data_IF_740900689723
#
_entry.id   IF_740900689723
#
_cell.length_a   1.000
_cell.length_b   1.000
_cell.length_c   1.000
_cell.angle_alpha   90.00
_cell.angle_beta   90.00
_cell.angle_gamma   90.00
#
_symmetry.space_group_name_H-M   'P 1'
#
loop_
_entity.id
_entity.type
_entity.pdbx_description
1 polymer ?
#
# COMPACT_ATOMS: atom_id res chain seq x y z
N UNK A 1 16.86 -12.58 1.29
CA UNK A 1 16.96 -11.75 2.51
C UNK A 1 17.70 -12.17 3.51
N UNK A 2 18.93 -12.00 3.63
CA UNK A 2 20.09 -11.64 5.14
C UNK A 2 21.03 -10.50 4.50
N UNK A 3 21.18 -9.76 5.63
CA UNK A 3 21.91 -9.04 5.63
C UNK A 3 23.66 -8.94 6.25
N UNK A 4 24.24 -8.13 6.26
CA UNK A 4 25.00 -8.18 7.13
C UNK A 4 24.62 -7.14 8.17
N UNK A 5 24.97 -7.43 9.52
CA UNK A 5 24.94 -5.90 10.53
C UNK A 5 25.78 -5.36 10.62
N UNK A 6 25.88 -4.02 11.03
CA UNK A 6 26.97 -3.17 11.07
C UNK A 6 26.28 -2.07 12.44
N UNK A 7 26.60 -2.71 13.73
CA UNK A 7 25.74 -1.73 14.68
C UNK A 7 25.99 -0.60 14.96
N UNK A 8 27.79 -0.32 14.42
CA UNK A 8 28.56 0.79 14.75
C UNK A 8 28.01 2.22 13.68
N UNK A 9 27.00 1.51 12.38
CA UNK A 9 26.99 2.29 11.23
C UNK A 9 25.18 2.20 10.79
N UNK A 10 24.36 1.45 11.06
CA UNK A 10 23.06 1.13 11.10
C UNK A 10 22.16 1.34 12.77
N UNK A 11 21.14 2.31 12.76
CA UNK A 11 20.84 2.20 13.83
C UNK A 11 19.86 1.22 14.29
N UNK A 12 19.52 0.14 13.45
CA UNK A 12 18.52 -0.48 13.71
C UNK A 12 19.38 -1.69 14.26
N UNK A 13 21.09 -2.30 13.83
CA UNK A 13 21.99 -3.03 13.90
C UNK A 13 21.90 -2.97 15.36
N UNK A 14 22.24 -1.76 16.14
CA UNK A 14 23.10 -0.94 17.05
C UNK A 14 21.95 -1.25 18.53
N UNK A 15 20.73 -1.01 17.58
CA UNK A 15 19.40 -1.38 19.09
C UNK A 15 19.48 -3.19 19.66
N UNK A 16 19.70 -3.72 18.15
CA UNK A 16 19.96 -5.36 18.38
C UNK A 16 21.04 -5.16 19.09
N UNK A 17 21.85 -5.18 18.96
CA UNK A 17 23.32 -5.54 19.52
C UNK A 17 23.48 -5.25 20.96
N UNK A 18 22.88 -3.52 21.39
CA UNK A 18 22.52 -3.63 22.99
C UNK A 18 21.78 -4.54 23.45
N UNK A 19 20.93 -4.43 23.08
CA UNK A 19 19.59 -5.81 23.43
C UNK A 19 20.09 -6.73 23.72
N UNK A 20 21.02 -7.49 22.92
CA UNK A 20 21.46 -8.87 23.10
C UNK A 20 23.08 -9.06 23.35
N UNK A 21 24.00 -7.52 23.83
CA UNK A 21 24.57 -7.51 24.19
C UNK A 21 26.10 -8.39 23.30
N UNK A 22 25.55 -7.97 21.81
CA UNK A 22 26.78 -8.26 20.77
C UNK A 22 27.49 -7.08 20.48
N UNK A 23 29.11 -7.13 20.27
CA UNK A 23 29.48 -6.47 20.20
C UNK A 23 29.40 -5.44 19.21
N UNK A 24 29.66 -4.43 19.49
CA UNK A 24 29.68 -2.99 18.30
C UNK A 24 31.31 -2.82 18.11
N UNK A 25 31.40 -2.66 16.76
CA UNK A 25 32.84 -2.14 16.01
C UNK A 25 32.90 -1.05 15.47
N UNK A 26 33.36 0.38 16.03
CA UNK A 26 33.55 1.24 15.61
C UNK A 26 34.70 1.12 13.58
N UNK A 27 33.53 1.58 12.72
CA UNK A 27 34.47 0.98 11.02
C UNK A 27 35.09 2.61 10.54
N UNK A 28 34.00 3.45 11.04
CA UNK A 28 34.07 4.58 10.35
C UNK A 28 33.91 5.85 11.65
N UNK A 29 34.92 6.58 11.82
CA UNK A 29 35.94 7.82 12.95
C UNK A 29 35.08 9.39 12.15
N UNK A 30 34.12 9.64 12.89
CA UNK A 30 33.40 10.81 12.70
C UNK A 30 34.91 12.17 12.59
N UNK A 31 34.73 13.43 11.35
CA UNK A 31 35.79 14.03 11.79
C UNK A 31 36.15 14.92 13.04
N UNK A 32 34.68 15.36 13.42
CA UNK A 32 34.39 16.17 14.45
C UNK A 32 34.39 15.95 15.77
N UNK A 33 34.44 14.43 16.19
CA UNK A 33 34.34 13.89 17.19
C UNK A 33 35.42 13.35 18.00
N UNK A 34 35.98 13.25 19.45
CA UNK A 34 36.64 12.12 19.97
C UNK A 34 36.61 10.73 19.29
N UNK A 35 37.06 10.05 19.91
CA UNK A 35 37.22 8.84 19.13
C UNK A 35 36.30 7.67 19.38
N UNK A 36 35.56 7.76 18.73
CA UNK A 36 34.40 6.70 18.61
C UNK A 36 34.49 5.30 19.91
N UNK A 37 34.17 5.03 21.07
CA UNK A 37 34.19 4.29 22.19
C UNK A 37 32.50 3.51 21.79
N UNK A 38 33.11 1.99 22.11
CA UNK A 38 32.04 1.02 21.61
C UNK A 38 31.55 1.14 22.69
N UNK A 39 31.56 1.35 23.85
CA UNK A 39 30.87 0.75 25.32
C UNK A 39 30.16 2.06 25.19
N UNK A 40 30.90 3.66 25.19
CA UNK A 40 29.77 4.55 25.46
C UNK A 40 29.02 5.01 24.55
N UNK A 41 28.92 4.48 22.82
CA UNK A 41 28.49 4.93 22.25
C UNK A 41 26.59 4.71 22.47
N UNK A 42 26.02 6.16 22.26
CA UNK A 42 24.70 6.41 22.63
C UNK A 42 23.55 5.63 21.33
N UNK A 43 24.27 5.72 20.36
CA UNK A 43 23.87 5.72 18.80
C UNK A 43 24.62 5.23 17.75
N UNK A 44 24.44 4.72 16.84
CA UNK A 44 24.95 4.48 15.45
C UNK A 44 25.44 5.97 14.91
N UNK A 45 26.93 5.64 13.97
CA UNK A 45 27.04 6.68 13.14
C UNK A 45 27.32 6.59 11.57
N UNK A 46 25.85 6.47 10.84
CA UNK A 46 25.87 6.53 9.76
C UNK A 46 26.17 7.95 8.67
N UNK A 47 27.34 8.46 9.11
CA UNK A 47 27.42 9.99 8.27
C UNK A 47 28.67 9.76 7.85
N UNK A 48 29.33 11.19 7.12
CA UNK A 48 31.03 10.72 6.88
C UNK A 48 31.92 10.65 8.41
N UNK A 49 33.14 10.54 6.87
CA UNK A 49 33.92 10.15 8.27
C UNK A 49 35.41 9.60 7.75
N UNK A 50 36.30 9.10 8.67
CA UNK A 50 37.33 7.77 7.69
C UNK A 50 37.32 6.55 8.38
N UNK A 51 37.37 5.95 7.13
CA UNK A 51 37.44 4.34 7.85
C UNK A 51 38.71 4.01 8.78
N UNK A 52 38.42 3.53 9.56
CA UNK A 52 39.22 2.70 10.73
C UNK A 52 38.58 1.07 11.18
N UNK A 53 39.53 0.55 12.01
CA UNK A 53 39.24 -0.66 12.19
C UNK A 53 38.98 -2.22 11.00
N UNK A 54 39.19 -0.89 9.98
CA UNK A 54 39.33 -1.57 8.55
C UNK A 54 40.19 -2.32 7.67
N UNK A 55 41.45 -2.88 7.97
CA UNK A 55 42.35 -3.70 7.55
C UNK A 55 43.16 -2.35 6.17
N UNK A 56 43.06 -2.75 5.13
CA UNK A 56 43.61 -1.97 3.72
C UNK A 56 43.09 -0.76 3.22
N UNK A 57 41.39 -0.86 4.30
CA UNK A 57 40.49 -0.05 3.84
C UNK A 57 41.39 1.39 4.70
N UNK A 58 41.51 1.25 6.01
CA UNK A 58 42.04 2.45 7.20
C UNK A 58 42.23 3.90 6.21
N UNK A 59 41.96 4.78 6.82
CA UNK A 59 42.53 6.16 6.12
C UNK A 59 41.67 6.57 5.02
N UNK A 60 40.59 5.37 4.15
CA UNK A 60 39.50 6.36 3.10
C UNK A 60 38.71 6.92 3.71
N UNK A 61 38.32 7.95 3.28
CA UNK A 61 37.07 8.70 3.08
C UNK A 61 35.89 8.04 2.77
N UNK A 62 34.89 8.42 3.93
CA UNK A 62 33.53 8.34 3.85
C UNK A 62 33.03 9.73 3.82
N UNK A 63 32.37 9.86 2.51
CA UNK A 63 32.25 11.17 2.29
C UNK A 63 30.27 11.26 2.30
N UNK A 64 29.54 9.92 3.32
CA UNK A 64 28.06 10.24 3.10
C UNK A 64 27.35 9.77 1.99
N UNK A 65 27.95 9.91 1.01
CA UNK A 65 27.22 9.21 -0.38
C UNK A 65 27.17 8.04 -0.94
N UNK A 66 25.96 7.92 -1.52
CA UNK A 66 25.58 6.15 -2.17
C UNK A 66 26.54 5.93 -3.19
N UNK A 67 26.82 4.44 -3.13
CA UNK A 67 27.78 3.55 -3.91
C UNK A 67 28.71 4.17 -4.82
N UNK A 68 29.49 4.31 -5.65
CA UNK A 68 30.92 4.28 -5.76
C UNK A 68 31.12 5.89 -5.77
N UNK A 69 29.95 6.74 -5.66
CA UNK A 69 30.63 8.19 -5.30
C UNK A 69 31.14 8.45 -4.24
N UNK A 70 31.36 7.48 -3.13
CA UNK A 70 31.90 7.10 -1.96
C UNK A 70 33.08 6.62 -2.41
N UNK A 71 34.17 6.93 -1.62
CA UNK A 71 35.48 6.43 -1.72
C UNK A 71 35.41 5.31 -1.38
N UNK A 72 35.07 5.13 0.21
CA UNK A 72 35.12 4.02 0.92
C UNK A 72 34.25 2.86 0.62
N UNK A 73 33.19 3.51 -0.12
CA UNK A 73 32.51 2.27 -0.86
C UNK A 73 32.78 1.86 -2.27
N UNK A 74 33.58 2.47 -2.67
CA UNK A 74 34.30 2.16 -3.97
C UNK A 74 35.55 1.47 -3.67
N UNK A 75 36.06 1.56 -2.84
CA UNK A 75 37.45 0.87 -2.63
C UNK A 75 37.10 -0.61 -2.11
N UNK A 76 35.89 -0.85 -0.78
CA UNK A 76 35.40 -2.03 -0.60
C UNK A 76 34.61 -2.55 -1.63
N UNK A 77 34.06 -2.38 -2.65
CA UNK A 77 33.56 -2.65 -3.89
C UNK A 77 34.60 -3.60 -4.61
N UNK A 78 35.44 -2.98 -4.59
CA UNK A 78 36.96 -2.94 -5.91
C UNK A 78 37.72 -4.55 -4.91
N UNK A 79 37.70 -4.24 -3.42
CA UNK A 79 38.45 -4.95 -2.67
C UNK A 79 37.90 -6.45 -2.50
N UNK A 80 36.30 -6.68 -2.60
CA UNK A 80 35.31 -8.05 -2.75
C UNK A 80 35.57 -8.19 -3.84
N UNK A 81 35.84 -7.09 -4.73
CA UNK A 81 35.45 -8.29 -6.47
C UNK A 81 37.32 -8.73 -6.15
N UNK A 82 38.11 -8.07 -6.09
CA UNK A 82 39.42 -8.84 -6.62
C UNK A 82 39.88 -9.64 -5.27
N UNK A 83 38.83 -9.98 -3.93
CA UNK A 83 38.86 -11.43 -3.82
C UNK A 83 38.09 -12.43 -4.29
N UNK A 84 37.16 -11.92 -5.13
CA UNK A 84 36.04 -13.25 -5.63
C UNK A 84 35.36 -13.38 -4.75
N UNK A 85 35.16 -12.28 -3.77
CA UNK A 85 34.39 -12.98 -2.31
C UNK A 85 32.93 -11.60 -2.82
N UNK A 86 32.66 -10.92 -3.66
CA UNK A 86 31.44 -10.21 -3.98
C UNK A 86 31.03 -9.69 -5.12
N UNK A 87 30.55 -8.76 -5.75
CA UNK A 87 30.64 -7.70 -6.85
C UNK A 87 29.47 -6.72 -6.35
N UNK A 88 29.24 -5.70 -7.31
CA UNK A 88 28.49 -4.60 -7.11
C UNK A 88 27.42 -4.92 -7.48
N UNK A 89 26.16 -4.47 -6.88
CA UNK A 89 24.65 -4.63 -7.27
C UNK A 89 23.82 -3.57 -6.76
N UNK A 90 22.94 -3.42 -8.01
CA UNK A 90 22.21 -2.12 -7.87
C UNK A 90 20.64 -2.79 -7.11
N UNK A 91 20.32 -2.10 -6.29
CA UNK A 91 18.97 -3.08 -5.69
C UNK A 91 18.03 -1.64 -5.44
N UNK A 92 16.55 -1.65 -6.12
CA UNK A 92 15.40 -0.75 -5.79
C UNK A 92 14.21 -1.56 -4.65
N UNK A 93 14.64 -0.33 -3.82
CA UNK A 93 13.37 -0.36 -3.37
C UNK A 93 11.72 -0.63 -3.05
N UNK A 94 11.43 -0.48 -4.63
CA UNK A 94 10.36 -0.77 -5.39
C UNK A 94 10.16 -2.44 -5.53
N UNK A 95 9.17 -3.07 -5.31
CA UNK A 95 8.50 -4.34 -5.30
C UNK A 95 8.04 -4.68 -6.41
N UNK A 96 8.10 -5.89 -7.21
CA UNK A 96 6.77 -5.83 -8.19
C UNK A 96 5.43 -5.61 -7.93
N UNK A 97 4.71 -5.55 -8.88
CA UNK A 97 3.20 -5.08 -8.50
C UNK A 97 2.04 -6.08 -8.62
N UNK A 98 2.24 -6.69 -7.35
CA UNK A 98 0.96 -7.90 -7.01
C UNK A 98 -0.20 -7.40 -7.43
N UNK A 99 -0.90 -8.35 -8.80
CA UNK A 99 -2.16 -8.02 -8.95
C UNK A 99 -3.00 -8.64 -8.81
N UNK A 100 -2.72 -9.89 -8.41
CA UNK A 100 -3.92 -11.07 -8.18
C UNK A 100 -4.70 -10.65 -7.11
N UNK A 101 -5.78 -10.94 -6.72
CA UNK A 101 -6.57 -10.98 -5.80
C UNK A 101 -7.56 -11.59 -5.61
N UNK A 102 -7.74 -12.14 -4.39
CA UNK A 102 -9.05 -13.14 -3.72
C UNK A 102 -10.06 -12.76 -3.55
N UNK A 103 -10.74 -12.22 -4.35
CA UNK A 103 -12.09 -11.17 -4.47
C UNK A 103 -12.66 -11.17 -5.28
N UNK A 104 -14.22 -11.62 -5.27
CA UNK A 104 -15.39 -11.92 -6.71
C UNK A 104 -15.19 -10.69 -7.28
N UNK A 105 -15.24 -9.51 -6.46
CA UNK A 105 -15.59 -8.30 -7.78
C UNK A 105 -14.38 -7.70 -8.41
N UNK A 106 -13.81 -7.61 -9.33
CA UNK A 106 -12.78 -7.86 -10.50
C UNK A 106 -12.91 -8.11 -11.55
N UNK A 107 -11.79 -7.75 -12.43
CA UNK A 107 -11.66 -8.27 -13.78
C UNK A 107 -10.98 -9.85 -13.83
N UNK A 108 -11.18 -10.71 -14.23
CA UNK A 108 -10.84 -11.85 -14.19
C UNK A 108 -9.53 -12.20 -15.27
N UNK A 109 -8.38 -12.73 -14.61
CA UNK A 109 -7.58 -12.96 -14.99
C UNK A 109 -7.42 -13.85 -15.73
N UNK A 110 -7.16 -13.41 -17.37
CA UNK A 110 -7.11 -14.46 -18.63
C UNK A 110 -6.38 -15.29 -18.71
N UNK A 111 -6.15 -16.47 -18.07
CA UNK A 111 -4.62 -17.14 -17.78
C UNK A 111 -5.49 -18.48 -17.51
N UNK A 112 -5.10 -19.69 -18.14
CA UNK A 112 -5.66 -20.80 -18.06
C UNK A 112 -4.28 -22.19 -17.42
N UNK A 113 -4.81 -22.78 -16.45
CA UNK A 113 -4.01 -23.87 -15.85
C UNK A 113 -4.39 -25.14 -16.42
N UNK A 114 -3.28 -25.92 -17.15
CA UNK A 114 -3.74 -26.90 -17.61
C UNK A 114 -2.89 -28.26 -16.73
N UNK A 115 -3.27 -29.54 -17.20
CA UNK A 115 -3.55 -30.26 -16.23
C UNK A 115 -2.12 -31.16 -15.96
N UNK A 116 -0.84 -30.64 -16.85
CA UNK A 116 0.32 -31.35 -16.84
C UNK A 116 1.09 -30.26 -16.03
N UNK A 117 0.55 -28.84 -15.24
CA UNK A 117 1.21 -28.12 -14.75
C UNK A 117 1.37 -26.83 -15.03
N UNK A 118 1.33 -26.60 -17.13
CA UNK A 118 1.74 -25.38 -17.23
C UNK A 118 0.37 -24.29 -17.00
N UNK A 119 1.14 -23.00 -17.38
CA UNK A 119 0.02 -21.95 -17.65
C UNK A 119 0.02 -21.60 -19.23
N UNK A 120 -1.21 -20.94 -19.61
CA UNK A 120 -1.76 -20.44 -20.84
C UNK A 120 -2.35 -19.19 -20.41
N UNK A 121 -2.33 -18.18 -21.82
CA UNK A 121 -3.27 -17.59 -21.75
C UNK A 121 -4.73 -17.78 -22.30
N UNK A 122 -5.48 -17.38 -22.11
CA UNK A 122 -6.97 -17.39 -22.75
C UNK A 122 -6.96 -16.26 -24.47
N UNK A 123 -7.22 -17.69 -25.35
CA UNK A 123 -7.50 -16.86 -26.38
C UNK A 123 -7.77 -15.77 -26.92
N UNK A 124 -7.35 -14.42 -27.86
CA UNK A 124 -7.98 -13.25 -27.89
C UNK A 124 -9.49 -13.17 -28.22
N UNK A 125 -9.84 -14.59 -29.25
CA UNK A 125 -11.37 -15.08 -29.68
C UNK A 125 -12.23 -15.46 -28.38
N UNK A 126 -11.63 -15.56 -27.23
CA UNK A 126 -12.69 -15.51 -26.17
C UNK A 126 -12.46 -14.99 -25.08
N UNK A 127 -11.55 -13.29 -25.20
CA UNK A 127 -11.84 -12.70 -24.61
C UNK A 127 -13.34 -11.47 -25.28
N UNK A 128 -13.57 -10.80 -24.16
CA UNK A 128 -13.19 -11.09 -22.45
C UNK A 128 -13.77 -12.12 -21.79
N UNK A 129 -12.92 -12.40 -20.75
CA UNK A 129 -13.45 -14.01 -19.54
C UNK A 129 -14.88 -12.83 -18.78
N UNK A 130 -15.96 -13.48 -19.09
CA UNK A 130 -17.30 -12.59 -17.94
C UNK A 130 -17.15 -13.03 -17.01
N UNK A 131 -17.04 -12.03 -15.70
CA UNK A 131 -17.58 -12.16 -14.33
C UNK A 131 -18.74 -12.58 -14.39
N UNK A 132 -19.43 -14.02 -13.62
CA UNK A 132 -20.50 -14.49 -13.98
C UNK A 132 -21.49 -14.27 -12.54
N UNK A 133 -22.80 -13.66 -13.18
CA UNK A 133 -23.42 -12.61 -11.81
C UNK A 133 -24.35 -13.39 -10.99
N UNK A 134 -24.29 -14.79 -11.34
CA UNK A 134 -25.28 -16.01 -10.17
C UNK A 134 -24.25 -16.47 -9.58
N UNK A 135 -23.41 -16.25 -8.74
CA UNK A 135 -22.38 -16.50 -7.94
C UNK A 135 -23.11 -16.17 -6.12
N UNK A 136 -22.39 -17.52 -5.28
CA UNK A 136 -23.01 -17.43 -4.00
C UNK A 136 -21.68 -17.39 -3.09
N UNK A 137 -21.99 -15.98 -2.47
CA UNK A 137 -21.32 -15.77 -1.09
C UNK A 137 -20.88 -16.76 -0.07
N UNK A 138 -20.04 -17.39 0.27
CA UNK A 138 -19.74 -17.95 1.08
C UNK A 138 -18.64 -17.56 1.77
N UNK A 139 -18.65 -17.43 3.53
CA UNK A 139 -18.11 -16.75 4.43
C UNK A 139 -16.60 -17.56 4.91
N UNK A 140 -15.73 -17.83 3.47
CA UNK A 140 -14.59 -18.93 3.55
C UNK A 140 -13.47 -17.94 3.74
N UNK A 141 -13.23 -16.37 2.80
CA UNK A 141 -12.22 -15.50 2.70
C UNK A 141 -11.42 -16.28 1.67
N UNK A 142 -12.40 -17.12 0.53
CA UNK A 142 -11.84 -17.33 -0.85
C UNK A 142 -12.51 -16.53 -1.73
N UNK A 143 -12.09 -16.40 -2.85
CA UNK A 143 -12.77 -15.37 -4.07
C UNK A 143 -13.68 -17.18 -4.56
N UNK A 144 -15.63 -16.61 -4.54
CA UNK A 144 -16.52 -17.41 -5.02
C UNK A 144 -16.36 -18.19 -6.04
N UNK A 145 -15.17 -17.67 -7.27
CA UNK A 145 -15.15 -17.97 -8.34
C UNK A 145 -14.23 -19.42 -8.15
N UNK A 146 -14.25 -19.51 -7.37
CA UNK A 146 -12.76 -20.98 -6.80
C UNK A 146 -14.06 -22.44 -6.34
N UNK A 147 -15.36 -21.68 -6.26
CA UNK A 147 -16.41 -22.93 -6.10
C UNK A 147 -17.46 -23.35 -7.10
N UNK A 148 -17.28 -21.98 -8.08
CA UNK A 148 -18.13 -22.13 -9.23
C UNK A 148 -17.37 -22.69 -10.49
N UNK A 149 -17.97 -23.98 -10.39
CA UNK A 149 -17.87 -25.33 -11.38
C UNK A 149 -18.15 -24.54 -12.82
N UNK A 150 -19.19 -23.91 -13.83
CA UNK A 150 -19.23 -23.32 -14.63
C UNK A 150 -18.36 -22.26 -15.28
N UNK A 151 -17.90 -21.48 -14.17
CA UNK A 151 -16.59 -20.53 -14.75
C UNK A 151 -15.14 -21.22 -14.55
N UNK A 152 -15.16 -22.13 -13.37
CA UNK A 152 -13.78 -22.45 -13.14
C UNK A 152 -13.31 -23.51 -14.59
N UNK A 153 -14.29 -24.43 -14.77
CA UNK A 153 -13.52 -25.30 -15.61
C UNK A 153 -13.61 -24.91 -17.13
N UNK A 154 -12.75 -25.31 -17.65
CA UNK A 154 -12.36 -24.78 -19.32
C UNK A 154 -11.47 -25.65 -19.76
N UNK A 155 -11.58 -25.31 -21.05
CA UNK A 155 -10.33 -26.56 -21.82
C UNK A 155 -9.06 -25.71 -22.25
N UNK A 156 -8.08 -26.57 -22.37
CA UNK A 156 -6.66 -26.20 -22.82
C UNK A 156 -6.74 -25.62 -24.33
N UNK A 157 -5.61 -24.91 -25.14
CA UNK A 157 -5.77 -24.88 -26.53
C UNK A 157 -5.49 -26.36 -27.14
N UNK A 158 -5.17 -27.44 -26.54
CA UNK A 158 -5.60 -29.30 -27.06
C UNK A 158 -6.80 -29.08 -26.78
N UNK A 159 -7.45 -28.83 -26.08
CA UNK A 159 -9.38 -29.39 -25.78
C UNK A 159 -9.00 -30.33 -24.78
N UNK A 160 -8.14 -30.43 -23.94
CA UNK A 160 -7.75 -31.00 -22.66
C UNK A 160 -8.64 -30.62 -21.49
N UNK A 161 -9.06 -30.78 -20.44
CA UNK A 161 -9.36 -30.58 -19.26
C UNK A 161 -8.99 -29.90 -18.43
N UNK A 162 -9.03 -28.36 -18.10
CA UNK A 162 -8.45 -27.59 -17.52
C UNK A 162 -9.28 -26.53 -16.61
N UNK A 163 -8.51 -25.52 -15.85
CA UNK A 163 -8.85 -24.45 -14.50
C UNK A 163 -8.72 -22.86 -15.33
N UNK A 164 -9.37 -22.20 -14.82
CA UNK A 164 -9.61 -20.46 -14.84
C UNK A 164 -8.88 -20.58 -13.36
N UNK A 165 -7.66 -19.46 -14.07
CA UNK A 165 -7.29 -18.01 -12.56
C UNK A 165 -8.49 -17.67 -11.85
N UNK A 166 -8.73 -18.20 -11.42
CA UNK A 166 -9.85 -17.45 -9.89
C UNK A 166 -9.77 -16.56 -9.23
N UNK A 167 -8.40 -15.86 -9.41
CA UNK A 167 -8.15 -14.59 -9.04
C UNK A 167 -8.93 -13.43 -9.79
N UNK A 168 -8.78 -12.17 -9.45
CA UNK A 168 -9.23 -11.03 -10.03
C UNK A 168 -8.38 -10.06 -9.68
N UNK A 169 -8.21 -9.31 -11.14
CA UNK A 169 -6.83 -8.09 -11.29
C UNK A 169 -7.46 -6.54 -10.05
N UNK A 170 -6.67 -6.59 -9.27
CA UNK A 170 -6.12 -5.46 -8.65
C UNK A 170 -6.95 -4.43 -9.74
N UNK A 171 -7.53 -2.91 -8.61
CA UNK A 171 -8.27 -2.14 -9.61
C UNK A 171 -7.65 -1.14 -9.38
N UNK A 172 -6.27 -0.90 -9.84
CA UNK A 172 -5.49 -0.08 -10.14
C UNK A 172 -5.21 -0.42 -11.86
N UNK A 173 -5.42 -2.09 -11.88
CA UNK A 173 -5.06 -2.16 -13.21
C UNK A 173 -6.04 -1.45 -14.06
N UNK A 174 -7.33 -1.02 -14.02
CA UNK A 174 -8.52 -0.15 -14.75
C UNK A 174 -7.88 1.05 -14.71
N UNK A 175 -7.22 1.18 -13.19
CA UNK A 175 -7.46 2.90 -13.44
C UNK A 175 -5.90 3.43 -13.97
N UNK A 176 -5.29 2.00 -14.35
CA UNK A 176 -3.95 2.34 -14.45
C UNK A 176 -4.04 2.98 -16.43
N UNK A 177 -5.07 3.18 -16.77
CA UNK A 177 -5.38 3.47 -18.45
C UNK A 177 -6.74 3.95 -18.88
N UNK A 178 -7.43 4.09 -17.69
CA UNK A 178 -8.65 4.66 -17.76
C UNK A 178 -8.95 5.89 -19.12
N UNK A 179 -7.43 6.83 -18.50
CA UNK A 179 -7.67 7.79 -19.36
C UNK A 179 -7.33 8.06 -20.91
N UNK A 180 -6.97 6.63 -21.49
CA UNK A 180 -6.99 6.59 -22.89
C UNK A 180 -7.82 6.08 -23.33
N UNK A 181 -8.76 5.01 -22.71
CA UNK A 181 -10.36 4.39 -22.97
C UNK A 181 -11.34 5.84 -23.26
N UNK A 182 -11.01 6.81 -22.18
CA UNK A 182 -11.83 7.93 -22.51
C UNK A 182 -12.55 9.31 -23.68
N UNK A 183 -11.07 8.81 -24.89
CA UNK A 183 -10.56 9.12 -26.27
C UNK A 183 -12.08 8.18 -27.54
N UNK A 184 -12.22 7.36 -26.96
CA UNK A 184 -13.03 6.32 -27.81
C UNK A 184 -13.53 5.47 -26.82
N UNK A 185 -14.72 5.55 -26.11
CA UNK A 185 -15.18 4.64 -25.16
C UNK A 185 -16.23 3.82 -25.83
N UNK A 186 -16.68 3.72 -26.96
CA UNK A 186 -17.16 2.84 -28.08
C UNK A 186 -16.37 2.05 -29.33
N UNK A 187 -14.87 2.31 -29.52
CA UNK A 187 -14.37 1.93 -30.18
C UNK A 187 -13.96 0.21 -30.22
N UNK A 188 -14.15 -0.69 -30.47
CA UNK A 188 -14.06 -1.94 -30.56
C UNK A 188 -12.85 -2.99 -30.71
N UNK A 189 -11.88 -2.29 -31.34
CA UNK A 189 -11.14 -3.28 -32.72
C UNK A 189 -9.71 -3.04 -31.82
N UNK A 190 -9.53 -1.41 -30.93
CA UNK A 190 -8.55 -2.12 -30.08
C UNK A 190 -9.14 -0.91 -28.60
N UNK A 191 -7.75 -1.25 -27.69
CA UNK A 191 -7.81 -0.35 -25.85
C UNK A 191 -8.78 1.27 -26.67
N UNK A 192 -8.42 2.21 -27.88
CA UNK A 192 -8.98 3.51 -28.10
C UNK A 192 -8.40 3.47 -29.66
N UNK A 193 -9.11 4.59 -30.35
CA UNK A 193 -8.62 5.00 -31.45
C UNK A 193 -7.91 5.79 -31.89
N UNK A 194 -7.05 4.95 -32.58
CA UNK A 194 -5.58 6.01 -33.01
C UNK A 194 -5.59 7.44 -33.80
N UNK A 195 -6.73 7.45 -34.56
CA UNK A 195 -7.08 9.06 -34.34
C UNK A 195 -6.88 10.10 -33.43
N UNK A 196 -7.95 9.59 -32.43
CA UNK A 196 -8.34 10.37 -31.14
C UNK A 196 -7.27 10.55 -30.33
N UNK A 197 -6.45 9.67 -29.75
CA UNK A 197 -5.18 9.10 -29.67
C UNK A 197 -3.90 10.02 -29.93
N UNK A 198 -4.29 10.12 -31.07
CA UNK A 198 -2.97 11.39 -32.11
C UNK A 198 -3.37 12.82 -31.96
N UNK A 199 -4.38 12.90 -31.59
CA UNK A 199 -5.17 14.38 -31.16
C UNK A 199 -4.91 14.27 -29.61
N UNK A 200 -5.53 13.84 -28.97
CA UNK A 200 -5.67 14.17 -27.49
C UNK A 200 -4.49 14.11 -26.51
N UNK A 201 -3.39 13.23 -26.82
CA UNK A 201 -2.46 12.95 -26.16
C UNK A 201 -1.23 13.52 -26.20
N UNK A 202 -0.40 13.87 -25.31
CA UNK A 202 -0.34 12.76 -23.40
C UNK A 202 -1.48 13.99 -23.06
N UNK A 203 -2.16 14.01 -21.92
CA UNK A 203 -2.98 14.58 -20.88
C UNK A 203 -1.89 15.78 -20.58
N UNK A 204 -2.36 17.30 -20.96
CA UNK A 204 -1.63 18.23 -20.79
C UNK A 204 -1.86 18.57 -18.89
N UNK A 205 -2.99 18.17 -18.51
CA UNK A 205 -2.96 18.82 -17.21
C UNK A 205 -3.85 17.52 -16.40
N UNK A 206 -2.91 17.11 -15.15
CA UNK A 206 -3.51 16.05 -14.56
C UNK A 206 -4.13 16.15 -13.39
N UNK A 207 -5.57 16.57 -12.48
CA UNK A 207 -5.81 17.01 -10.97
C UNK A 207 -6.39 15.47 -10.22
N UNK A 208 -5.04 15.96 -9.03
CA UNK A 208 -6.13 14.46 -8.23
C UNK A 208 -5.33 14.58 -7.00
N UNK A 209 -5.75 14.27 -5.72
CA UNK A 209 -5.00 14.23 -4.80
C UNK A 209 -3.80 13.47 -4.75
N UNK A 210 -2.77 14.18 -3.35
CA UNK A 210 -1.51 13.61 -3.28
C UNK A 210 -1.55 12.06 -2.69
N UNK A 211 -2.21 11.56 -2.27
CA UNK A 211 -3.08 10.38 -1.86
C UNK A 211 -2.48 9.28 -2.88
N UNK A 212 -2.17 9.25 -4.23
CA UNK A 212 -1.92 8.53 -5.00
C UNK A 212 -0.80 8.79 -5.33
N UNK A 213 0.26 9.24 -5.21
CA UNK A 213 1.40 9.74 -5.36
C UNK A 213 2.25 8.39 -5.61
N UNK A 214 2.04 7.16 -4.69
CA UNK A 214 3.15 6.18 -4.85
C UNK A 214 2.70 4.82 -5.66
N UNK A 215 1.17 4.77 -5.95
CA UNK A 215 0.40 4.40 -6.24
C UNK A 215 -0.44 4.44 -7.82
N UNK A 216 -0.86 4.87 -7.85
CA UNK A 216 -1.95 4.69 -8.95
C UNK A 216 -1.72 5.39 -10.46
N UNK A 217 -0.73 6.77 -9.76
CA UNK A 217 0.40 7.91 -9.95
C UNK A 217 1.36 7.02 -10.98
N UNK A 218 1.98 6.08 -10.02
CA UNK A 218 3.21 5.42 -10.46
C UNK A 218 2.48 4.22 -11.50
N UNK A 219 1.65 3.58 -10.89
CA UNK A 219 1.28 2.21 -12.15
C UNK A 219 0.73 3.25 -13.53
N UNK A 220 0.06 3.93 -13.22
CA UNK A 220 -0.13 5.01 -14.56
C UNK A 220 1.05 4.89 -15.84
N UNK A 221 1.92 5.98 -14.87
CA UNK A 221 3.56 5.96 -15.79
C UNK A 221 3.85 4.29 -16.19
N UNK A 222 3.88 3.53 -15.23
CA UNK A 222 4.59 2.32 -15.68
C UNK A 222 3.70 1.52 -16.82
N UNK A 223 2.15 1.68 -17.04
CA UNK A 223 1.05 1.38 -17.43
C UNK A 223 1.70 1.88 -18.91
N UNK A 224 1.66 3.14 -18.92
CA UNK A 224 1.58 3.76 -20.28
C UNK A 224 3.20 3.52 -20.52
N UNK A 225 4.00 3.28 -20.28
CA UNK A 225 5.59 2.83 -20.74
C UNK A 225 5.64 1.28 -21.27
N UNK A 226 4.66 0.42 -20.33
CA UNK A 226 4.87 -0.92 -21.19
C UNK A 226 3.70 -0.64 -21.94
N UNK A 227 2.81 -0.07 -22.64
CA UNK A 227 2.02 -0.81 -23.68
C UNK A 227 2.58 -0.10 -25.08
N UNK A 228 3.32 1.45 -24.41
CA UNK A 228 4.48 2.22 -25.29
C UNK A 228 5.57 1.41 -25.98
N UNK A 229 5.94 0.21 -25.15
CA UNK A 229 7.06 -0.44 -25.33
C UNK A 229 6.50 -2.03 -26.20
N UNK A 230 4.62 -2.36 -25.84
CA UNK A 230 4.48 -3.20 -26.75
C UNK A 230 3.81 -2.53 -27.92
N UNK A 231 4.23 -1.18 -28.48
CA UNK A 231 3.55 -0.88 -30.07
C UNK A 231 2.14 -0.21 -30.23
N UNK A 232 1.76 -0.26 -28.51
CA UNK A 232 0.04 0.31 -28.55
C UNK A 232 -0.31 1.32 -29.21
N UNK A 233 0.98 2.27 -28.76
CA UNK A 233 0.26 3.46 -29.68
C UNK A 233 1.33 3.84 -31.27
N UNK A 234 1.11 2.48 -31.76
CA UNK A 234 2.18 2.88 -33.08
C UNK A 234 1.39 3.53 -34.25
N UNK A 235 0.08 3.50 -34.04
CA UNK A 235 -0.89 3.39 -35.03
C UNK A 235 -1.44 5.08 -34.68
N UNK A 236 -1.40 5.01 -33.46
CA UNK A 236 -1.47 7.02 -32.85
C UNK A 236 -0.29 7.98 -33.12
N UNK A 237 0.96 6.90 -33.08
CA UNK A 237 2.26 8.13 -33.72
C UNK A 237 2.25 8.34 -35.31
N UNK A 238 1.73 7.49 -36.14
CA UNK A 238 1.91 7.41 -37.06
C UNK A 238 1.02 8.76 -37.77
N UNK A 239 -0.56 8.67 -37.11
CA UNK A 239 -1.89 9.08 -37.14
C UNK A 239 -1.06 10.40 -36.90
N UNK A 240 -0.44 10.75 -35.99
CA UNK A 240 0.35 12.37 -35.02
C UNK A 240 1.23 12.31 -36.53
N UNK A 241 2.01 11.95 -36.54
CA UNK A 241 3.36 12.73 -37.40
C UNK A 241 2.56 13.34 -38.73
N UNK A 242 1.27 12.43 -39.58
CA UNK A 242 0.65 12.65 -40.46
C UNK A 242 -0.20 14.08 -40.39
N UNK A 243 -0.19 13.88 -39.01
CA UNK A 243 -0.87 15.53 -38.83
C UNK A 243 0.38 16.43 -38.65
N UNK A 244 1.22 16.14 -38.51
CA UNK A 244 2.09 17.44 -38.56
C UNK A 244 2.85 17.66 -37.22
N UNK A 245 2.49 16.45 -36.47
CA UNK A 245 2.95 16.45 -34.92
C UNK A 245 4.16 15.98 -34.51
N UNK A 246 5.05 16.75 -34.17
CA UNK A 246 6.04 15.97 -33.33
C UNK A 246 5.97 14.93 -32.23
N UNK A 247 6.52 14.16 -32.62
CA UNK A 247 5.81 12.02 -31.90
C UNK A 247 7.43 12.13 -31.41
N UNK A 248 8.34 12.81 -31.23
CA UNK A 248 9.76 12.53 -30.15
C UNK A 248 9.29 12.87 -28.65
N UNK A 249 9.67 11.42 -27.98
CA UNK A 249 8.76 11.64 -26.70
C UNK A 249 7.66 11.95 -26.13
N UNK A 250 6.84 11.60 -27.26
CA UNK A 250 4.61 12.60 -27.38
C UNK A 250 4.27 11.28 -26.35
N UNK A 251 4.44 10.01 -26.13
CA UNK A 251 4.06 9.42 -25.71
C UNK A 251 4.66 8.41 -24.53
N UNK A 252 5.73 9.40 -24.01
CA UNK A 252 6.80 8.72 -22.74
C UNK A 252 6.11 8.98 -21.91
N UNK A 253 5.03 9.90 -21.43
CA UNK A 253 4.87 10.03 -19.73
C UNK A 253 3.12 10.30 -20.12
N UNK A 254 2.30 9.80 -19.48
CA UNK A 254 1.04 9.98 -19.69
C UNK A 254 0.18 11.29 -19.80
N UNK A 255 0.86 12.13 -18.64
CA UNK A 255 0.75 13.49 -18.07
C UNK A 255 1.93 14.24 -18.37
N UNK A 256 1.95 15.74 -19.07
CA UNK A 256 2.81 16.89 -19.08
C UNK A 256 2.71 17.13 -17.63
N UNK A 257 1.62 17.48 -17.15
CA UNK A 257 1.33 18.36 -15.50
C UNK A 257 0.86 17.72 -14.32
N UNK A 258 0.91 17.68 -13.14
CA UNK A 258 0.63 17.26 -12.38
C UNK A 258 0.24 17.97 -11.43
N UNK A 259 -1.13 18.51 -11.09
CA UNK A 259 -1.61 19.52 -9.78
C UNK A 259 -2.55 18.54 -9.18
N UNK A 260 -1.86 18.41 -8.13
CA UNK A 260 -2.19 17.75 -6.79
C UNK A 260 -3.05 18.90 -5.71
N UNK A 261 -4.40 19.09 -5.79
CA UNK A 261 -5.13 19.57 -4.71
C UNK A 261 -4.70 19.51 -3.03
N UNK A 262 -5.22 20.27 -2.30
CA UNK A 262 -5.45 20.37 -1.16
C UNK A 262 -6.59 19.15 -0.59
N UNK A 263 -5.97 19.05 0.35
CA UNK A 263 -7.02 18.13 1.21
C UNK A 263 -8.68 18.99 1.16
N UNK A 264 -9.53 18.38 1.46
CA UNK A 264 -10.59 19.20 2.18
C UNK A 264 -10.93 18.84 3.17
N UNK A 265 -10.94 19.93 4.69
CA UNK A 265 -10.92 19.69 5.70
C UNK A 265 -12.43 20.32 5.85
N UNK A 266 -12.77 19.17 7.02
CA UNK A 266 -14.25 19.06 7.77
C UNK A 266 -13.80 19.66 9.10
N UNK A 267 -14.61 20.26 10.17
CA UNK A 267 -14.94 20.98 11.27
C UNK A 267 -14.62 19.84 12.12
N UNK A 268 -14.14 20.42 13.26
CA UNK A 268 -13.33 19.28 14.37
C UNK A 268 -14.65 19.07 14.52
N UNK A 269 -15.24 17.62 14.86
CA UNK A 269 -16.75 17.43 16.02
C UNK A 269 -15.76 16.15 17.12
N UNK A 270 -16.64 16.68 18.14
CA UNK A 270 -16.28 15.46 19.24
C UNK A 270 -16.77 14.10 18.43
N UNK A 271 -16.16 13.19 19.16
CA UNK A 271 -16.99 11.80 19.37
C UNK A 271 -18.30 11.87 20.21
N UNK A 272 -18.89 10.89 19.91
CA UNK A 272 -19.96 10.63 20.99
C UNK A 272 -19.22 9.84 22.01
N UNK A 273 -20.24 10.19 23.33
CA UNK A 273 -19.51 10.16 24.97
C UNK A 273 -20.68 8.87 24.78
N UNK A 274 -19.64 7.49 25.48
CA UNK A 274 -20.49 6.11 25.68
C UNK A 274 -20.29 5.95 27.25
N UNK A 275 -21.50 4.83 27.20
CA UNK A 275 -21.10 3.90 28.14
C UNK A 275 -20.92 2.53 27.25
N UNK A 276 -20.15 2.09 27.86
CA UNK A 276 -19.88 0.21 27.34
C UNK A 276 -19.64 -0.64 28.42
N UNK A 277 -20.24 -1.63 28.29
CA UNK A 277 -20.14 -2.92 29.26
C UNK A 277 -20.12 -4.27 28.94
N UNK A 278 -19.60 -5.27 29.17
CA UNK A 278 -19.03 -6.35 29.07
C UNK A 278 -18.66 -7.03 29.98
N UNK A 279 -16.96 -8.33 28.94
CA UNK A 279 -16.49 -8.58 30.00
C UNK A 279 -14.58 -8.15 30.07
N UNK A 280 -13.81 -7.43 30.86
CA UNK A 280 -12.93 -7.30 30.59
C UNK A 280 -11.38 -8.40 30.42
N UNK A 281 -10.67 -7.85 29.63
CA UNK A 281 -9.08 -8.70 29.36
C UNK A 281 -8.22 -7.93 29.74
N UNK A 282 -7.57 -7.41 30.69
CA UNK A 282 -6.50 -6.72 30.89
C UNK A 282 -6.91 -5.12 30.72
N UNK A 283 -6.10 -4.84 29.34
CA UNK A 283 -7.02 -3.37 29.12
C UNK A 283 -8.06 -3.11 28.01
N UNK A 284 -8.73 -4.63 27.94
CA UNK A 284 -9.78 -4.66 26.84
C UNK A 284 -10.89 -4.69 27.46
N UNK A 285 -11.93 -4.74 26.46
CA UNK A 285 -13.40 -4.87 27.23
C UNK A 285 -14.17 -5.21 25.85
N UNK A 286 -14.77 -6.74 25.84
CA UNK A 286 -15.49 -7.23 25.15
C UNK A 286 -16.60 -7.39 25.68
N UNK A 287 -17.19 -5.83 24.97
CA UNK A 287 -18.52 -5.02 25.35
C UNK A 287 -19.44 -5.91 24.47
N UNK A 288 -20.89 -6.52 25.14
CA UNK A 288 -22.35 -6.90 24.60
C UNK A 288 -22.86 -5.97 25.15
N UNK A 289 -22.91 -4.69 25.04
CA UNK A 289 -23.34 -3.04 24.96
C UNK A 289 -22.71 -2.22 25.07
N UNK A 290 -23.66 -1.38 24.02
CA UNK A 290 -22.73 -0.25 24.18
C UNK A 290 -24.28 1.09 24.06
N UNK A 291 -23.80 2.16 24.86
CA UNK A 291 -24.97 3.15 24.68
C UNK A 291 -24.31 4.60 24.93
N UNK A 292 -24.81 5.68 23.97
CA UNK A 292 -24.34 6.85 23.49
C UNK A 292 -25.39 7.66 25.01
N UNK A 293 -24.65 8.17 25.86
CA UNK A 293 -25.21 8.95 26.87
C UNK A 293 -24.58 10.44 26.50
N UNK A 294 -25.46 11.14 27.29
CA UNK A 294 -25.06 12.49 27.05
C UNK A 294 -23.60 12.93 28.51
N UNK A 295 -22.95 14.03 27.60
CA UNK A 295 -21.37 14.46 28.15
C UNK A 295 -21.50 14.79 29.59
N UNK A 296 -22.52 14.92 30.22
CA UNK A 296 -22.84 15.67 31.42
C UNK A 296 -22.96 14.37 32.36
N UNK A 297 -23.24 13.23 31.74
CA UNK A 297 -24.03 11.89 32.80
C UNK A 297 -22.61 11.30 33.07
N UNK A 298 -21.42 11.49 32.05
CA UNK A 298 -20.60 10.78 32.23
C UNK A 298 -19.65 10.05 33.22
N UNK A 299 -19.56 11.31 34.33
CA UNK A 299 -19.02 11.14 35.70
C UNK A 299 -20.07 10.67 36.26
N UNK A 300 -21.04 10.42 36.26
CA UNK A 300 -21.86 10.10 37.38
C UNK A 300 -21.82 8.85 36.98
N UNK A 301 -22.66 7.91 35.66
CA UNK A 301 -22.63 6.68 35.72
C UNK A 301 -20.65 5.81 35.64
N UNK A 302 -19.86 6.81 35.60
CA UNK A 302 -18.72 6.07 36.15
C UNK A 302 -18.38 5.80 38.13
N UNK A 303 -18.92 6.46 38.24
CA UNK A 303 -19.26 6.42 39.76
C UNK A 303 -20.29 5.10 40.13
N UNK A 304 -21.56 4.99 39.15
CA UNK A 304 -22.09 4.18 39.27
C UNK A 304 -21.89 2.45 39.05
N UNK A 305 -21.03 2.68 37.64
CA UNK A 305 -20.85 1.42 37.06
C UNK A 305 -19.19 0.98 36.98
N UNK A 306 -18.20 1.34 38.11
CA UNK A 306 -16.86 0.78 38.20
C UNK A 306 -16.33 -0.06 37.18
N UNK A 307 -17.12 -0.89 36.36
CA UNK A 307 -16.79 -1.78 35.45
C UNK A 307 -17.26 -1.40 33.74
N UNK A 308 -17.17 -0.40 34.34
CA UNK A 308 -17.73 -0.07 32.54
C UNK A 308 -16.81 0.54 31.93
N UNK A 309 -16.39 0.83 30.65
CA UNK A 309 -15.52 2.02 30.28
C UNK A 309 -16.67 3.03 29.89
N UNK A 310 -16.56 4.51 30.43
CA UNK A 310 -17.19 5.31 30.13
C UNK A 310 -16.47 6.81 29.74
N UNK A 311 -16.45 6.97 28.49
CA UNK A 311 -16.07 7.84 27.98
C UNK A 311 -16.47 8.66 26.31
N UNK A 312 -15.32 9.60 25.81
CA UNK A 312 -15.63 9.78 24.33
C UNK A 312 -14.77 8.90 23.85
N UNK A 313 -15.56 8.42 22.66
CA UNK A 313 -15.35 7.82 21.15
C UNK A 313 -13.27 8.55 20.89
N UNK A 314 -12.57 8.21 20.78
CA UNK A 314 -11.69 8.80 19.60
C UNK A 314 -11.20 8.37 18.69
N UNK A 315 -11.30 6.96 18.52
CA UNK A 315 -11.39 6.24 17.13
C UNK A 315 -11.96 4.78 17.31
N UNK A 316 -12.82 5.09 15.78
CA UNK A 316 -13.83 3.65 15.91
C UNK A 316 -13.21 2.79 14.60
N UNK A 317 -12.63 1.63 14.41
CA UNK A 317 -12.56 0.71 13.57
C UNK A 317 -13.61 -0.40 13.15
N UNK A 318 -14.36 -0.26 12.25
CA UNK A 318 -15.68 -1.65 12.18
C UNK A 318 -15.80 -1.54 14.02
N UNK A 319 -15.36 -2.61 14.52
CA UNK A 319 -16.03 -3.37 15.94
C UNK A 319 -15.15 -2.83 17.19
N UNK A 320 -14.21 -2.12 17.08
CA UNK A 320 -13.03 -1.85 17.93
C UNK A 320 -13.19 0.10 18.28
N UNK A 321 -12.92 0.02 19.51
CA UNK A 321 -13.64 1.61 19.34
C UNK A 321 -12.52 1.65 20.75
N UNK A 322 -11.54 3.25 20.61
CA UNK A 322 -10.74 3.55 21.74
C UNK A 322 -11.31 5.01 22.12
N UNK A 323 -11.53 4.20 23.53
CA UNK A 323 -12.64 5.70 24.53
C UNK A 323 -11.56 6.39 25.50
N UNK A 324 -11.69 7.87 25.22
CA UNK A 324 -10.83 8.48 26.20
C UNK A 324 -11.89 8.54 27.05
N UNK A 325 -11.27 7.91 28.43
CA UNK A 325 -12.05 7.42 29.38
C UNK A 325 -11.38 8.20 31.01
N UNK A 326 -10.46 9.17 30.60
CA UNK A 326 -9.98 10.23 31.08
C UNK A 326 -8.97 9.41 31.96
N UNK A 327 -8.61 8.36 32.06
CA UNK A 327 -6.86 8.24 32.13
C UNK A 327 -6.38 8.63 31.18
N UNK A 328 -5.05 8.53 31.23
CA UNK A 328 -3.35 9.16 30.46
C UNK A 328 -3.71 8.38 29.33
N UNK A 329 -4.36 7.31 29.25
CA UNK A 329 -4.12 5.88 28.11
C UNK A 329 -5.44 5.96 27.61
N UNK A 330 -5.81 5.62 26.38
CA UNK A 330 -6.87 5.01 25.50
C UNK A 330 -7.37 3.72 26.12
N UNK A 331 -8.85 3.32 27.07
CA UNK A 331 -9.16 2.15 26.58
C UNK A 331 -9.88 1.42 25.83
N UNK A 332 -8.95 0.36 25.01
CA UNK A 332 -9.62 -0.35 24.03
C UNK A 332 -11.17 -0.93 24.83
N UNK A 333 -12.33 -0.99 23.52
CA UNK A 333 -13.72 -1.65 23.37
C UNK A 333 -13.75 -2.15 22.34
N UNK A 334 -13.72 -3.82 22.09
CA UNK A 334 -14.34 -4.70 20.84
C UNK A 334 -16.08 -5.09 21.43
N UNK A 335 -16.34 -4.29 20.25
CA UNK A 335 -18.03 -4.73 20.48
C UNK A 335 -18.15 -5.97 19.70
N UNK A 336 -18.27 -7.06 20.60
CA UNK A 336 -19.24 -8.52 19.98
C UNK A 336 -19.93 -8.62 19.03
N UNK A 337 -20.20 -9.41 18.20
CA UNK A 337 -21.06 -9.71 17.04
C UNK A 337 -22.50 -9.92 18.17
N UNK A 338 -23.81 -9.27 17.59
CA UNK A 338 -25.22 -9.39 18.22
C UNK A 338 -24.89 -8.26 19.76
N UNK A 339 -24.16 -7.69 20.16
CA UNK A 339 -24.02 -6.37 21.17
C UNK A 339 -25.06 -5.51 20.51
N UNK A 340 -25.62 -5.30 21.72
CA UNK A 340 -26.79 -4.34 21.74
C UNK A 340 -25.92 -2.69 21.72
N UNK A 341 -26.59 -2.00 20.42
CA UNK A 341 -25.48 -0.87 20.50
C UNK A 341 -27.02 0.32 20.54
N UNK A 342 -27.24 1.24 21.23
CA UNK A 342 -27.97 2.63 21.54
C UNK A 342 -27.72 3.35 20.91
N UNK A 343 -28.40 4.10 20.36
CA UNK A 343 -28.11 5.79 19.59
C UNK A 343 -29.22 6.57 19.97
N UNK A 344 -29.36 6.98 21.02
CA UNK A 344 -31.05 7.67 21.29
C UNK A 344 -31.39 9.11 20.35
N UNK A 345 -30.55 9.49 19.73
CA UNK A 345 -31.01 10.71 18.81
C UNK A 345 -31.45 9.17 16.96
N UNK A 346 -30.88 8.24 17.19
CA UNK A 346 -31.27 6.82 16.24
C UNK A 346 -32.66 6.13 16.21
N UNK A 347 -33.88 6.09 15.51
CA UNK A 347 -34.64 5.23 15.94
C UNK A 347 -34.95 3.91 15.62
N UNK A 348 -35.16 2.95 15.88
CA UNK A 348 -34.93 1.46 15.52
C UNK A 348 -33.47 0.96 15.98
N UNK A 349 -32.59 -0.61 15.51
CA UNK A 349 -31.58 -1.14 15.61
C UNK A 349 -30.46 -0.51 14.90
N UNK A 350 -30.03 -0.53 16.12
CA UNK A 350 -28.13 0.18 15.95
C UNK A 350 -26.87 -0.67 15.88
N UNK A 351 -26.13 0.23 15.44
CA UNK A 351 -25.16 -0.94 15.19
C UNK A 351 -23.75 0.22 15.60
N UNK A 352 -22.39 -0.22 15.90
CA UNK A 352 -21.38 0.08 15.65
C UNK A 352 -20.89 1.49 14.64
N UNK A 353 -21.57 1.23 13.37
CA UNK A 353 -21.09 1.75 12.28
C UNK A 353 -21.76 3.48 12.59
N UNK A 354 -22.84 3.69 13.08
CA UNK A 354 -23.57 4.69 13.54
C UNK A 354 -23.00 5.65 15.05
N UNK A 355 -22.11 4.85 15.42
CA UNK A 355 -21.45 6.29 16.92
C UNK A 355 -20.20 6.87 16.14
N UNK A 356 -20.44 8.03 16.45
CA UNK A 356 -19.11 9.28 15.79
C UNK A 356 -18.10 8.93 16.84
N UNK A 357 -16.90 8.52 15.80
CA UNK A 357 -15.39 8.83 17.02
C UNK A 357 -15.46 10.44 16.89
N UNK A 358 -14.40 10.77 17.93
CA UNK A 358 -13.09 12.41 17.62
C UNK A 358 -12.52 12.29 16.30
N UNK A 359 -12.65 13.45 15.30
CA UNK A 359 -12.29 14.07 14.64
C UNK A 359 -11.63 15.38 14.78
N UNK A 360 -10.21 15.65 14.99
CA UNK A 360 -9.56 17.09 15.10
C UNK A 360 -10.26 17.75 13.92
N UNK A 361 -10.08 16.92 12.74
CA UNK A 361 -10.14 17.70 11.25
C UNK A 361 -10.56 16.62 10.47
N UNK A 362 -12.06 16.50 9.74
CA UNK A 362 -12.46 15.45 8.88
C UNK A 362 -11.85 15.82 7.97
N UNK A 363 -10.18 14.92 7.14
CA UNK A 363 -10.34 14.88 5.91
C UNK A 363 -10.98 14.59 4.96
N UNK A 364 -11.92 14.91 4.32
CA UNK A 364 -13.35 14.45 2.90
C UNK A 364 -12.35 13.63 2.27
N UNK A 365 -12.45 12.36 2.84
CA UNK A 365 -12.04 11.72 1.85
C UNK A 365 -13.70 10.68 1.42
N UNK A 366 -13.47 10.26 0.21
CA UNK A 366 -14.39 9.59 -0.44
C UNK A 366 -14.72 8.31 0.45
N UNK A 367 -13.70 7.52 1.07
CA UNK A 367 -13.78 6.29 1.42
C UNK A 367 -14.65 5.96 2.87
N UNK A 368 -14.96 7.38 3.57
CA UNK A 368 -15.35 7.41 5.16
C UNK A 368 -16.84 7.84 5.16
N UNK A 369 -17.37 8.06 3.89
CA UNK A 369 -18.84 8.83 4.09
C UNK A 369 -20.10 7.57 4.47
#
# INVERSE_FOLDING_TARGET
>A
GAIMAVPSGDQRDFEFARKFGLEIVPVVQPDDQAALDSATMEAAWDGAGVMINSGPLNGIRANGEKGRKNPSIAAAIDHLEALGAGKEAVNYRLRDWLISRQRYWGSPIPIIHCADGTLEAVPDSQLPVVLPDDVEFMPTGRSPLTYYEPFLNTVDSEGRPAKRETDTMDTFMCSSWYHLRYLSPKYAEAPFDPEEAAYWLPVDTYTGGAEHATMHLLYTRWFNKAIRDLCVFDDAKAVAAAHGRDVDGLFDEPMLQMRNQGQILGEERDGDVVVASGRSDGNKLFADYVEVIERDQAETIRDQKPDAVVGQIMKRTENLLQIADGSDNLRTVEVVSGAKVVVPSIPGENNVNQLRQHLDVQRMSKSKG
#
